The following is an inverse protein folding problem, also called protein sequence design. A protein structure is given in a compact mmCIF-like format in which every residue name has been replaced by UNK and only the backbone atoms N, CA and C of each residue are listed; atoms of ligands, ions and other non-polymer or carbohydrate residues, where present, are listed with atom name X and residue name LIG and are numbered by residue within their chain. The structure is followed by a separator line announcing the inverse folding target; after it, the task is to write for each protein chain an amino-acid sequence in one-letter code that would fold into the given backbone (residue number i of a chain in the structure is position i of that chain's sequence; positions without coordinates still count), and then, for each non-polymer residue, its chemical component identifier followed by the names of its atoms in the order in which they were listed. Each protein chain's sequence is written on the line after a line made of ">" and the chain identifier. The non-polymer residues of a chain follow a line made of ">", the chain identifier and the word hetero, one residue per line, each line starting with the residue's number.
data_IF_900530512444
#
_entry.id   IF_900530512444
#
_cell.length_a   1.000
_cell.length_b   1.000
_cell.length_c   1.000
_cell.angle_alpha   90.00
_cell.angle_beta   90.00
_cell.angle_gamma   90.00
#
_symmetry.space_group_name_H-M   'P 1'
#
loop_
_entity.id
_entity.type
_entity.pdbx_description
1 polymer ?
#
# COMPACT_ATOMS: atom_id res chain seq x y z
N UNK A 1 17.40 -5.59 18.97
CA UNK A 1 16.39 -4.51 19.79
C UNK A 1 15.40 -5.15 20.29
N UNK A 2 15.32 -5.53 21.52
CA UNK A 2 14.16 -5.89 21.86
C UNK A 2 12.60 -4.74 21.83
N UNK A 3 11.79 -4.97 20.99
CA UNK A 3 10.75 -4.26 20.99
C UNK A 3 9.87 -3.64 22.37
N UNK A 4 9.80 -3.64 23.00
CA UNK A 4 8.92 -2.36 23.91
C UNK A 4 7.36 -3.38 24.56
N UNK A 5 6.32 -3.95 25.26
CA UNK A 5 5.29 -4.40 25.35
C UNK A 5 4.35 -3.11 24.61
N UNK A 6 4.16 -2.24 24.82
CA UNK A 6 3.79 -1.07 23.83
C UNK A 6 3.90 -1.19 22.59
N UNK A 7 5.02 -1.83 21.84
CA UNK A 7 5.71 -1.91 20.54
C UNK A 7 4.64 -2.88 19.98
N UNK A 8 4.75 -4.04 20.63
CA UNK A 8 4.01 -5.44 20.35
C UNK A 8 2.69 -4.97 20.25
N UNK A 9 1.89 -4.13 21.17
CA UNK A 9 0.56 -3.93 20.96
C UNK A 9 0.03 -3.14 19.65
N UNK A 10 0.99 -2.36 19.48
CA UNK A 10 0.48 -1.03 18.05
C UNK A 10 1.02 -1.81 17.03
N UNK A 11 1.78 -2.71 16.74
CA UNK A 11 1.97 -3.79 15.73
C UNK A 11 0.73 -4.54 15.52
N UNK A 12 0.27 -5.20 16.55
CA UNK A 12 -0.59 -6.12 16.90
C UNK A 12 -2.08 -5.54 16.73
N UNK A 13 -2.36 -4.63 17.07
CA UNK A 13 -2.95 -3.76 16.75
C UNK A 13 -3.21 -3.29 14.85
N UNK A 14 -2.25 -2.89 14.39
CA UNK A 14 -2.36 -2.87 12.93
C UNK A 14 -2.27 -3.87 12.22
N UNK A 15 -1.77 -5.34 12.91
CA UNK A 15 -1.75 -6.44 11.62
C UNK A 15 -3.17 -6.99 11.76
N UNK A 16 -4.22 -6.50 13.15
CA UNK A 16 -5.50 -6.89 12.99
C UNK A 16 -6.62 -6.23 12.02
N UNK A 17 -6.24 -4.35 11.93
CA UNK A 17 -7.17 -3.41 11.72
C UNK A 17 -6.57 -3.29 10.29
N UNK A 18 -5.36 -3.41 10.32
CA UNK A 18 -4.95 -2.60 8.39
C UNK A 18 -4.48 -0.97 9.56
N UNK A 19 -5.05 0.03 9.90
CA UNK A 19 -4.89 1.08 10.29
C UNK A 19 -5.34 1.23 11.44
N UNK A 20 -4.85 2.16 12.50
CA UNK A 20 -5.48 2.81 13.82
C UNK A 20 -5.24 4.34 13.81
N UNK A 21 -5.92 4.89 14.84
CA UNK A 21 -5.33 6.18 15.10
C UNK A 21 -4.32 5.86 16.12
N UNK A 22 -4.15 7.63 16.72
CA UNK A 22 -3.21 7.81 17.69
C UNK A 22 -4.06 7.84 19.20
N UNK A 23 -5.41 7.73 18.80
CA UNK A 23 -6.52 7.19 19.97
C UNK A 23 -6.45 5.78 20.14
N UNK A 24 -6.54 5.22 19.36
CA UNK A 24 -7.06 3.86 20.04
C UNK A 24 -5.69 3.47 20.00
N UNK A 25 -4.32 3.42 19.85
CA UNK A 25 -3.00 3.17 20.65
C UNK A 25 -2.64 3.86 21.83
N UNK A 26 -3.33 5.15 21.94
CA UNK A 26 -3.25 5.32 23.32
C UNK A 26 -3.99 4.58 24.48
N UNK A 27 -5.57 4.28 23.93
CA UNK A 27 -6.27 3.19 24.52
C UNK A 27 -5.67 2.00 24.88
N UNK A 28 -5.07 1.21 23.54
CA UNK A 28 -4.55 0.03 23.69
C UNK A 28 -3.27 -0.41 24.44
N UNK A 29 -2.26 1.16 25.05
CA UNK A 29 -1.62 0.84 25.39
C UNK A 29 -2.12 1.45 26.57
N UNK A 30 -2.73 2.34 27.21
CA UNK A 30 -2.92 2.92 28.46
C UNK A 30 -2.14 4.29 28.59
N UNK A 31 -1.50 4.47 27.61
CA UNK A 31 -0.70 5.93 26.99
C UNK A 31 -1.32 7.01 26.99
N UNK A 32 -0.38 8.32 27.61
CA UNK A 32 -1.16 9.33 27.47
C UNK A 32 -0.52 9.81 25.92
N UNK A 33 -1.66 10.64 25.17
CA UNK A 33 -1.57 10.91 23.41
C UNK A 33 0.06 11.58 22.86
N UNK A 34 0.54 12.60 24.36
CA UNK A 34 2.11 12.54 24.18
C UNK A 34 3.18 11.84 24.31
N UNK A 35 2.67 10.45 24.83
CA UNK A 35 3.80 9.20 24.58
C UNK A 35 3.57 8.76 24.01
N UNK A 36 2.35 8.24 23.21
CA UNK A 36 1.95 7.59 21.99
C UNK A 36 2.26 8.31 21.06
N UNK A 37 2.90 9.74 20.49
CA UNK A 37 3.00 9.76 19.47
C UNK A 37 4.51 9.98 19.56
N UNK A 38 5.06 10.02 20.58
CA UNK A 38 6.88 9.63 20.72
C UNK A 38 6.81 8.28 20.20
N UNK A 39 6.27 7.19 21.07
CA UNK A 39 6.45 5.90 20.18
C UNK A 39 6.14 6.12 19.07
N UNK A 40 5.10 6.42 18.38
CA UNK A 40 4.74 6.28 16.81
C UNK A 40 6.14 7.20 15.96
N UNK A 41 6.82 7.98 16.49
CA UNK A 41 8.14 8.48 15.91
C UNK A 41 9.15 7.89 15.96
N UNK A 42 9.87 6.84 16.93
CA UNK A 42 10.29 5.95 17.18
C UNK A 42 10.25 4.78 16.37
N UNK A 43 9.10 4.57 16.06
CA UNK A 43 8.65 3.06 15.41
C UNK A 43 8.35 3.58 13.67
N UNK A 44 9.28 5.02 13.02
CA UNK A 44 9.20 5.17 11.99
C UNK A 44 11.03 4.99 11.14
N UNK A 45 10.95 4.05 10.60
CA UNK A 45 9.65 3.97 9.49
C UNK A 45 9.31 2.92 9.38
N UNK A 46 9.00 1.92 10.24
CA UNK A 46 8.60 0.21 10.06
C UNK A 46 6.96 0.85 10.37
N UNK A 47 6.33 1.82 10.53
CA UNK A 47 5.15 2.27 10.34
C UNK A 47 4.87 3.31 9.67
N UNK A 48 3.67 3.65 8.89
CA UNK A 48 3.20 4.52 7.29
C UNK A 48 2.02 5.61 8.22
N UNK A 49 2.28 6.73 8.03
CA UNK A 49 1.60 7.64 8.69
C UNK A 49 0.69 7.54 7.40
N UNK A 50 -0.81 7.74 7.53
CA UNK A 50 -1.67 7.92 6.16
C UNK A 50 -2.88 9.00 6.64
N UNK A 51 -3.09 9.72 5.43
CA UNK A 51 -4.28 10.76 6.27
C UNK A 51 -3.41 12.23 6.28
N UNK A 52 -4.44 13.21 6.46
CA UNK A 52 -3.97 14.62 7.24
C UNK A 52 -4.63 15.08 8.44
N UNK A 53 -4.06 15.80 8.96
CA UNK A 53 -4.28 16.17 10.60
C UNK A 53 -5.55 15.28 11.25
N UNK A 54 -6.61 16.11 11.50
CA UNK A 54 -7.90 15.14 12.44
C UNK A 54 -7.91 13.86 11.82
N UNK A 55 -8.12 13.30 10.64
CA UNK A 55 -8.16 11.97 9.82
C UNK A 55 -6.92 11.40 9.90
N UNK A 56 -5.38 11.66 10.57
CA UNK A 56 -4.64 10.71 10.90
C UNK A 56 -4.73 9.31 11.04
N UNK A 57 -4.01 8.17 10.42
CA UNK A 57 -3.99 7.26 10.71
C UNK A 57 -2.60 6.72 10.81
N UNK A 58 -2.34 5.47 11.44
CA UNK A 58 -1.09 4.88 10.40
C UNK A 58 -0.94 3.63 10.71
N UNK A 59 -0.33 2.55 9.73
CA UNK A 59 -0.89 1.64 8.65
C UNK A 59 0.67 0.84 9.11
N UNK A 60 0.63 -0.61 9.32
CA UNK A 60 2.02 -1.32 8.86
C UNK A 60 2.42 -1.68 7.31
N UNK A 61 2.97 -1.05 6.88
CA UNK A 61 3.48 -1.13 5.59
C UNK A 61 3.84 -2.56 4.96
N UNK A 62 3.55 -3.44 4.20
CA UNK A 62 3.84 -4.78 3.76
C UNK A 62 4.52 -4.46 2.10
N UNK A 63 5.70 -4.83 1.90
CA UNK A 63 6.44 -4.81 1.05
C UNK A 63 5.21 -5.88 -0.19
N UNK A 64 5.41 -5.15 -1.73
CA UNK A 64 4.62 -5.93 -2.70
C UNK A 64 5.40 -6.86 -3.48
N UNK A 65 6.35 -8.32 -2.83
CA UNK A 65 6.82 -9.05 -3.86
C UNK A 65 8.18 -8.17 -4.05
N UNK A 66 8.64 -7.35 -3.11
CA UNK A 66 10.02 -6.80 -2.73
C UNK A 66 10.18 -5.43 -3.90
N UNK A 67 8.96 -4.83 -4.11
CA UNK A 67 8.37 -3.66 -4.93
C UNK A 67 8.23 -2.74 -3.18
N UNK A 68 7.70 -1.36 -3.15
CA UNK A 68 7.90 -0.47 -1.98
C UNK A 68 6.28 -0.75 -1.84
N UNK A 69 6.14 -0.59 -0.51
CA UNK A 69 4.21 -1.24 0.04
C UNK A 69 3.72 0.67 -0.70
N UNK A 70 3.61 1.29 -1.03
CA UNK A 70 3.29 2.62 -1.32
C UNK A 70 3.94 2.90 -2.78
N UNK A 71 2.33 3.40 -3.54
CA UNK A 71 2.84 3.35 -5.43
C UNK A 71 1.49 4.95 -5.30
N UNK A 72 1.97 5.65 -6.41
CA UNK A 72 1.65 6.66 -6.91
C UNK A 72 0.60 5.87 -7.77
N UNK A 73 -0.52 6.78 -7.55
CA UNK A 73 -1.93 6.38 -8.49
C UNK A 73 -1.99 7.53 -9.54
N UNK A 74 -2.43 7.46 -11.27
CA UNK A 74 -1.95 8.28 -12.00
C UNK A 74 -3.26 8.04 -12.96
N UNK A 75 -3.75 9.47 -12.61
CA UNK A 75 -4.68 9.49 -14.48
C UNK A 75 -4.06 10.20 -15.67
N UNK A 76 -4.60 9.46 -16.14
CA UNK A 76 -4.28 10.51 -17.41
C UNK A 76 -6.12 11.03 -17.85
N UNK A 77 -5.69 11.87 -18.23
CA UNK A 77 -7.03 12.20 -19.38
C UNK A 77 -6.88 12.58 -20.57
N UNK A 78 -8.38 12.98 -20.95
CA UNK A 78 -8.65 12.65 -22.59
C UNK A 78 -8.03 13.41 -23.33
N UNK A 79 -6.43 14.04 -23.09
CA UNK A 79 -5.49 14.80 -23.90
C UNK A 79 -4.07 13.63 -23.96
N UNK A 80 -4.77 12.42 -23.04
CA UNK A 80 -3.30 11.69 -22.44
C UNK A 80 -2.47 12.17 -21.73
N UNK A 81 -2.76 13.15 -20.67
CA UNK A 81 -1.88 13.50 -19.45
C UNK A 81 -2.11 13.09 -18.77
N UNK A 82 -0.82 12.34 -18.27
CA UNK A 82 -0.39 11.74 -17.02
C UNK A 82 -0.57 12.61 -15.71
N UNK A 83 -1.48 12.53 -14.96
CA UNK A 83 -1.11 13.00 -13.25
C UNK A 83 -1.33 12.29 -12.39
N UNK A 84 -0.70 12.34 -11.20
CA UNK A 84 -0.70 11.84 -9.68
C UNK A 84 -1.87 12.49 -8.94
N UNK A 85 -2.70 11.51 -9.04
CA UNK A 85 -4.03 11.85 -8.18
C UNK A 85 -4.10 11.61 -6.91
N UNK A 86 -2.94 10.51 -6.44
CA UNK A 86 -3.29 9.97 -4.84
C UNK A 86 -1.97 8.74 -4.82
N UNK A 87 -2.38 7.99 -3.04
CA UNK A 87 -1.35 7.18 -2.90
C UNK A 87 -1.87 6.03 -2.54
N UNK A 88 -1.78 4.89 -3.08
CA UNK A 88 -2.05 3.16 -2.85
C UNK A 88 -0.34 2.85 -1.67
N UNK A 89 -1.05 2.29 -0.51
CA UNK A 89 -0.66 1.68 0.69
C UNK A 89 -0.81 0.44 0.55
N UNK A 90 -0.21 -0.60 0.60
CA UNK A 90 -0.72 -1.59 1.06
C UNK A 90 -0.07 -2.11 2.67
N UNK A 91 -0.99 -2.57 2.78
CA UNK A 91 -0.65 -2.85 4.45
C UNK A 91 -0.63 -4.49 5.22
N UNK A 92 -0.08 -4.74 6.07
CA UNK A 92 0.40 -6.19 6.02
C UNK A 92 -0.87 -7.20 6.33
N UNK A 93 -1.74 -6.41 6.69
CA UNK A 93 -3.06 -7.47 6.81
C UNK A 93 -3.70 -7.46 5.87
N UNK A 94 -3.33 -7.81 4.65
CA UNK A 94 -3.64 -7.93 2.99
C UNK A 94 -4.80 -7.21 2.88
N UNK A 95 -4.55 -5.71 3.03
CA UNK A 95 -5.38 -4.54 2.83
C UNK A 95 -5.14 -3.10 1.90
N UNK A 96 -5.32 -2.79 1.25
CA UNK A 96 -5.12 -1.40 1.07
C UNK A 96 -5.56 0.32 1.56
N UNK A 97 -5.31 1.16 1.95
CA UNK A 97 -5.37 2.42 1.95
C UNK A 97 -4.71 2.93 0.86
N UNK A 98 -5.93 4.09 0.34
CA UNK A 98 -6.00 4.93 -0.39
C UNK A 98 -6.02 5.95 -0.46
N UNK A 99 -4.99 7.42 -0.16
CA UNK A 99 -5.28 9.15 -0.61
C UNK A 99 -5.85 9.42 -2.16
N UNK A 100 -6.91 9.85 -1.75
CA UNK A 100 -6.69 10.83 -3.58
C UNK A 100 -7.53 11.82 -3.14
N UNK A 101 -6.87 12.84 -4.12
CA UNK A 101 -8.14 14.29 -4.29
C UNK A 101 -8.58 13.95 -5.81
N UNK A 102 -8.80 12.43 -6.35
CA UNK A 102 -9.55 12.46 -7.54
C UNK A 102 -10.65 11.80 -7.05
N UNK A 103 -10.26 10.42 -7.29
CA UNK A 103 -10.47 9.59 -6.69
C UNK A 103 -11.85 8.97 -5.89
N UNK A 104 -11.53 9.65 -4.79
CA UNK A 104 -12.04 9.65 -3.41
C UNK A 104 -11.08 8.79 -2.63
N UNK A 105 -10.89 8.69 -1.20
CA UNK A 105 -10.08 8.08 0.35
C UNK A 105 -10.88 6.49 -0.42
N UNK A 106 -10.21 5.42 0.06
CA UNK A 106 -10.52 4.32 0.17
C UNK A 106 -9.19 3.34 1.53
N UNK A 107 -10.24 2.72 2.16
CA UNK A 107 -9.42 1.86 2.80
C UNK A 107 -10.21 0.44 3.18
N UNK A 108 -9.76 -0.83 2.77
CA UNK A 108 -10.43 -2.07 3.32
C UNK A 108 -9.30 -3.20 2.78
N UNK A 109 -10.05 -4.54 2.43
CA UNK A 109 -9.37 -5.43 2.05
C UNK A 109 -9.31 -6.11 0.56
N UNK A 110 -10.29 -5.14 0.06
CA UNK A 110 -10.77 -5.12 -1.62
C UNK A 110 -10.17 -4.06 -2.06
N UNK A 111 -10.04 -4.00 -3.65
CA UNK A 111 -9.61 -2.85 -4.44
C UNK A 111 -10.92 -1.72 -4.67
N UNK A 112 -10.82 -1.07 -4.37
CA UNK A 112 -12.06 0.07 -4.74
C UNK A 112 -12.65 -0.14 -5.97
N UNK A 113 -13.36 0.79 -6.23
CA UNK A 113 -14.37 0.27 -7.53
C UNK A 113 -13.62 1.00 -8.85
N UNK A 114 -12.68 1.85 -9.00
CA UNK A 114 -11.88 2.34 -9.83
C UNK A 114 -10.49 1.69 -10.04
N UNK A 115 -10.38 0.82 -9.15
CA UNK A 115 -9.21 0.11 -9.30
C UNK A 115 -9.07 -1.37 -9.51
N UNK A 116 -10.81 -1.80 -9.58
CA UNK A 116 -11.23 -2.96 -9.79
C UNK A 116 -10.78 -3.81 -11.49
N UNK A 117 -9.98 -2.56 -12.33
CA UNK A 117 -9.92 -3.17 -13.88
C UNK A 117 -8.43 -4.09 -13.73
N UNK A 118 -7.40 -3.37 -12.30
CA UNK A 118 -6.56 -3.97 -11.76
C UNK A 118 -6.24 -5.74 -11.82
N UNK A 119 -7.66 -6.22 -10.96
CA UNK A 119 -7.57 -7.80 -11.42
C UNK A 119 -7.55 -8.68 -12.50
N UNK A 120 -7.64 -7.93 -13.67
CA UNK A 120 -7.36 -8.71 -14.65
C UNK A 120 -8.07 -9.83 -14.92
N UNK A 121 -9.58 -9.75 -14.68
CA UNK A 121 -10.56 -10.80 -15.23
C UNK A 121 -11.05 -10.11 -16.39
N UNK A 122 -12.19 -11.24 -16.63
CA UNK A 122 -12.36 -11.10 -18.54
C UNK A 122 -11.43 -11.81 -19.18
N UNK A 123 -11.85 -12.42 -20.72
CA UNK A 123 -11.17 -12.71 -21.53
C UNK A 123 -9.37 -11.93 -21.67
N UNK A 124 -9.70 -10.48 -22.04
CA UNK A 124 -8.13 -9.71 -22.44
C UNK A 124 -7.59 -10.11 -21.34
N UNK A 125 -8.48 -10.09 -20.11
CA UNK A 125 -7.25 -9.56 -18.49
C UNK A 125 -6.84 -10.79 -17.99
N UNK A 126 -7.53 -12.04 -18.42
CA UNK A 126 -6.92 -13.42 -18.33
C UNK A 126 -5.70 -13.97 -19.54
N UNK A 127 -5.27 -13.60 -20.51
CA UNK A 127 -4.42 -13.37 -21.57
C UNK A 127 -2.91 -12.43 -20.81
N UNK A 128 -3.41 -11.63 -20.31
CA UNK A 128 -2.60 -10.84 -19.87
C UNK A 128 -2.07 -11.19 -18.70
N UNK A 129 -2.54 -12.18 -17.66
CA UNK A 129 -2.44 -12.67 -16.64
C UNK A 129 -1.68 -14.16 -17.31
N UNK A 130 -2.22 -15.11 -17.99
CA UNK A 130 -1.37 -15.83 -18.75
C UNK A 130 0.25 -15.73 -18.93
N UNK A 131 0.81 -14.35 -19.71
CA UNK A 131 1.74 -13.87 -20.03
C UNK A 131 2.84 -13.64 -19.26
N UNK A 132 2.11 -13.57 -17.42
CA UNK A 132 2.60 -13.31 -16.11
C UNK A 132 3.27 -14.30 -15.82
N UNK A 133 3.13 -15.89 -15.84
CA UNK A 133 2.93 -16.77 -15.36
C UNK A 133 4.78 -17.32 -14.94
N UNK A 134 5.08 -16.76 -16.08
CA UNK A 134 6.46 -16.79 -17.00
C UNK A 134 7.48 -16.21 -15.59
N UNK A 135 6.73 -14.76 -14.71
CA UNK A 135 7.46 -14.61 -13.65
C UNK A 135 7.21 -14.93 -12.63
N UNK A 136 6.43 -16.20 -12.25
CA UNK A 136 5.72 -16.80 -11.36
C UNK A 136 4.20 -16.28 -10.50
N UNK A 137 3.89 -15.48 -11.32
CA UNK A 137 2.30 -14.93 -11.02
C UNK A 137 1.59 -15.93 -11.57
N UNK A 138 0.63 -16.07 -10.64
CA UNK A 138 -0.31 -17.29 -11.03
C UNK A 138 -1.29 -17.53 -12.25
N UNK A 139 -1.56 -18.03 -12.66
CA UNK A 139 -2.49 -18.00 -14.06
C UNK A 139 -3.37 -17.80 -14.39
N UNK A 140 -4.70 -17.94 -12.97
CA UNK A 140 -6.16 -17.51 -13.15
C UNK A 140 -6.07 -16.39 -12.11
N UNK A 141 -6.55 -15.33 -12.47
CA UNK A 141 -6.78 -14.06 -12.02
C UNK A 141 -7.73 -14.06 -10.77
N UNK A 142 -8.44 -14.96 -10.85
CA UNK A 142 -9.05 -14.98 -9.73
C UNK A 142 -9.18 -15.92 -8.04
N UNK A 143 -7.89 -15.97 -8.91
CA UNK A 143 -6.73 -16.92 -7.69
C UNK A 143 -5.76 -16.13 -7.32
N UNK A 144 -6.17 -14.91 -7.12
CA UNK A 144 -5.38 -13.62 -6.96
C UNK A 144 -5.60 -13.37 -6.04
N UNK A 145 -4.15 -13.10 -4.79
CA UNK A 145 -4.27 -12.37 -3.68
C UNK A 145 -4.28 -11.09 -4.06
N UNK A 146 -4.97 -9.60 -3.13
CA UNK A 146 -4.44 -8.54 -3.51
C UNK A 146 -3.13 -8.07 -3.99
N UNK A 147 -2.38 -8.79 -2.92
CA UNK A 147 -0.50 -8.55 -3.29
C UNK A 147 -0.20 -8.99 -4.59
N UNK A 148 -1.37 -9.78 -5.04
CA UNK A 148 -1.20 -10.62 -6.14
C UNK A 148 -1.68 -9.60 -7.54
N UNK A 149 -2.39 -9.11 -7.32
CA UNK A 149 -3.27 -8.26 -7.99
C UNK A 149 -2.28 -6.71 -8.27
N UNK A 150 -2.06 -6.55 -7.13
CA UNK A 150 -0.96 -5.16 -7.33
C UNK A 150 0.35 -5.65 -7.47
N UNK A 151 0.71 -6.59 -7.29
CA UNK A 151 1.93 -6.96 -8.16
C UNK A 151 1.97 -6.63 -9.83
N UNK A 152 0.96 -7.87 -10.19
CA UNK A 152 0.62 -7.83 -11.72
C UNK A 152 0.64 -6.26 -12.30
N UNK A 153 -0.55 -5.21 -11.81
CA UNK A 153 -0.49 -4.00 -11.85
C UNK A 153 0.99 -3.33 -12.31
N UNK A 154 2.04 -3.51 -10.88
CA UNK A 154 3.46 -3.04 -10.99
C UNK A 154 3.75 -3.31 -12.45
N UNK A 155 3.93 -4.63 -13.31
CA UNK A 155 4.28 -5.26 -14.08
C UNK A 155 3.92 -4.12 -15.34
N UNK A 156 2.53 -3.78 -15.57
CA UNK A 156 2.32 -3.18 -17.00
C UNK A 156 2.11 -1.73 -16.27
N UNK A 157 2.80 -0.79 -17.21
CA UNK A 157 2.96 0.15 -17.33
C UNK A 157 2.10 1.39 -17.73
N UNK A 158 0.68 0.64 -18.27
CA UNK A 158 0.07 1.43 -19.19
C UNK A 158 -1.23 1.38 -19.42
N UNK A 159 -1.89 1.09 -18.18
CA UNK A 159 -3.77 0.76 -17.92
C UNK A 159 -3.85 2.30 -17.70
N UNK A 160 -5.29 2.59 -17.89
CA UNK A 160 -6.08 3.77 -17.02
C UNK A 160 -6.05 3.28 -15.69
N UNK A 161 -5.84 4.27 -15.02
CA UNK A 161 -5.33 4.46 -13.13
C UNK A 161 -4.10 3.43 -13.27
N UNK A 162 -2.69 3.54 -13.57
CA UNK A 162 -2.06 3.11 -13.18
C UNK A 162 -1.81 2.78 -11.83
N UNK A 163 -1.09 2.07 -11.40
CA UNK A 163 -0.21 2.28 -9.97
C UNK A 163 1.37 1.86 -10.42
N UNK A 164 2.04 3.11 -9.76
CA UNK A 164 3.40 3.12 -10.48
C UNK A 164 3.89 3.42 -8.97
N UNK A 165 5.27 2.34 -8.87
CA UNK A 165 6.00 2.88 -7.50
C UNK A 165 7.33 3.86 -7.90
N UNK A 166 7.23 4.69 -7.25
CA UNK A 166 8.35 5.55 -6.78
C UNK A 166 9.37 4.73 -6.53
N UNK A 167 10.35 4.81 -7.11
CA UNK A 167 11.93 3.87 -6.66
C UNK A 167 12.13 4.72 -5.81
N UNK A 168 12.76 4.75 -4.73
CA UNK A 168 13.20 5.44 -3.41
C UNK A 168 14.58 5.80 -4.18
N UNK A 169 15.42 6.69 -4.16
CA UNK A 169 16.55 6.92 -4.07
C UNK A 169 17.35 6.56 -3.34
N UNK A 170 17.48 5.27 -2.49
CA UNK A 170 18.68 4.43 -1.94
C UNK A 170 18.90 3.50 -2.12
N UNK A 171 19.71 3.27 -3.37
CA UNK A 171 20.67 2.61 -3.68
C UNK A 171 21.64 3.06 -4.88
N UNK A 172 22.35 4.75 -4.88
CA UNK A 172 23.26 4.72 -5.64
C UNK A 172 24.46 4.45 -5.46
N UNK A 173 24.63 2.97 -4.88
CA UNK A 173 25.92 2.54 -4.64
C UNK A 173 26.63 2.15 -5.74
N UNK A 174 27.80 3.17 -6.07
CA UNK A 174 28.76 3.29 -6.89
C UNK A 174 29.44 1.82 -7.27
N UNK A 175 29.09 1.73 -8.46
CA UNK A 175 29.89 0.42 -9.11
C UNK A 175 31.45 1.32 -9.60
N UNK A 176 32.24 1.03 -8.67
CA UNK A 176 33.59 1.65 -9.23
C UNK A 176 34.67 0.25 -9.19
N UNK A 177 34.53 -0.32 -10.37
CA UNK A 177 35.83 -1.29 -10.69
C UNK A 177 35.77 -1.87 -12.38
#
# INVERSE_FOLDING_TARGET
>A
MSLSSDHHLILGLLSSRGTATAADFAAATGKSQPTVSRLLADMAPQIVRIGNARATRYGLPKSIHGRPAQHTLWWTDEQGRRTGVGTLTFLANESVDVESTKLGDYAGESLPWYLMPLRAEGFLGRIAARSMAALGVESEPDRWSLETILYAALQVHDAPASVEGKVSPFLKGKCHH
#
